data_IF_879436752053
#
_entry.id   IF_879436752053
#
_cell.length_a   1.000
_cell.length_b   1.000
_cell.length_c   1.000
_cell.angle_alpha   90.00
_cell.angle_beta   90.00
_cell.angle_gamma   90.00
#
_symmetry.space_group_name_H-M   'P 1'
#
loop_
_entity.id
_entity.type
_entity.pdbx_description
1 polymer ?
#
# COMPACT_ATOMS: atom_id res chain seq x y z
N UNK A 1 -59.98 41.08 -3.25
CA UNK A 1 -59.24 40.46 -2.23
C UNK A 1 -58.42 39.20 -2.46
N UNK A 2 -57.05 39.32 -2.35
CA UNK A 2 -56.27 38.15 -2.34
C UNK A 2 -56.34 37.26 -1.25
N UNK A 3 -56.84 36.15 -1.57
CA UNK A 3 -56.79 34.94 -0.53
C UNK A 3 -55.29 34.44 -0.42
N UNK A 4 -55.09 34.82 0.54
CA UNK A 4 -53.33 34.47 1.03
C UNK A 4 -53.29 33.06 1.02
N UNK A 5 -52.19 32.50 0.36
CA UNK A 5 -52.17 30.92 0.26
C UNK A 5 -52.02 30.65 1.86
N UNK A 6 -52.61 29.41 2.95
CA UNK A 6 -51.81 29.23 3.71
C UNK A 6 -50.62 27.70 3.68
N UNK A 7 -49.69 28.07 3.62
CA UNK A 7 -48.65 27.15 3.70
C UNK A 7 -48.53 25.84 4.69
N UNK A 8 -49.17 24.38 4.54
CA UNK A 8 -48.91 23.73 5.60
C UNK A 8 -47.76 23.28 5.85
N UNK A 9 -47.28 23.31 6.94
CA UNK A 9 -46.30 23.01 8.19
C UNK A 9 -46.49 21.65 8.28
N UNK A 10 -45.00 21.41 8.59
CA UNK A 10 -44.52 20.10 9.65
C UNK A 10 -45.30 19.63 10.89
N UNK A 11 -46.14 18.95 10.97
CA UNK A 11 -45.99 18.15 12.30
C UNK A 11 -44.95 17.67 12.93
N UNK A 12 -45.44 17.70 14.54
CA UNK A 12 -44.82 17.41 15.74
C UNK A 12 -44.87 15.63 15.42
N UNK A 13 -45.85 14.78 15.11
CA UNK A 13 -46.02 13.73 14.44
C UNK A 13 -44.63 13.27 13.46
N UNK A 14 -45.07 14.00 12.02
CA UNK A 14 -44.41 14.05 11.11
C UNK A 14 -42.45 14.18 11.44
N UNK A 15 -42.44 14.67 12.51
CA UNK A 15 -40.65 14.92 12.84
C UNK A 15 -40.72 13.59 13.68
N UNK A 16 -41.66 13.14 14.63
CA UNK A 16 -40.97 12.05 15.32
C UNK A 16 -40.97 10.96 14.76
N UNK A 17 -41.85 10.77 13.89
CA UNK A 17 -41.42 9.48 12.60
C UNK A 17 -40.15 9.64 11.62
N UNK A 18 -39.76 10.80 11.78
CA UNK A 18 -38.42 10.77 10.63
C UNK A 18 -37.06 10.83 11.73
N UNK A 19 -36.84 11.09 12.89
CA UNK A 19 -35.88 10.93 14.38
C UNK A 19 -36.07 9.15 14.46
N UNK A 20 -36.82 9.07 14.50
CA UNK A 20 -37.50 7.37 14.62
C UNK A 20 -36.66 6.31 13.64
N UNK A 21 -37.28 6.66 11.88
CA UNK A 21 -36.40 6.26 11.10
C UNK A 21 -35.17 5.90 10.49
N UNK A 22 -34.58 7.34 11.40
CA UNK A 22 -32.91 7.83 11.05
C UNK A 22 -32.46 7.32 12.35
N UNK A 23 -32.72 7.28 13.30
CA UNK A 23 -32.06 6.36 14.51
C UNK A 23 -31.73 4.74 13.85
N UNK A 24 -33.43 4.34 13.40
CA UNK A 24 -33.30 2.62 13.19
C UNK A 24 -31.91 2.55 12.22
N UNK A 25 -32.26 3.25 11.05
CA UNK A 25 -31.14 3.19 10.03
C UNK A 25 -29.57 3.21 9.87
N UNK A 26 -29.33 4.45 10.98
CA UNK A 26 -28.52 4.61 11.37
C UNK A 26 -27.34 3.82 11.93
N UNK A 27 -28.31 2.72 13.08
CA UNK A 27 -28.07 1.84 13.73
C UNK A 27 -27.43 0.45 13.03
N UNK A 28 -28.90 0.07 12.11
CA UNK A 28 -28.34 -1.46 11.12
C UNK A 28 -27.07 -0.82 9.83
N UNK A 29 -26.27 0.67 9.68
CA UNK A 29 -25.24 1.24 9.06
C UNK A 29 -24.35 0.62 9.93
N UNK A 30 -24.14 1.30 11.22
CA UNK A 30 -23.03 0.96 12.06
C UNK A 30 -22.51 -0.76 12.12
N UNK A 31 -23.28 -1.75 12.03
CA UNK A 31 -23.16 -3.17 11.92
C UNK A 31 -22.61 -3.59 10.51
N UNK A 32 -23.12 -2.69 9.44
CA UNK A 32 -22.58 -2.98 8.39
C UNK A 32 -20.98 -2.45 7.50
N UNK A 33 -20.67 -1.41 8.49
CA UNK A 33 -19.17 -0.58 7.53
C UNK A 33 -18.39 -1.08 8.88
N UNK A 34 -17.12 -1.41 8.52
CA UNK A 34 -16.22 -1.99 9.53
C UNK A 34 -15.10 -0.82 8.72
N UNK A 35 -14.66 0.49 10.11
CA UNK A 35 -13.79 1.29 9.27
C UNK A 35 -12.26 0.74 9.07
N UNK A 36 -11.97 -0.22 10.08
CA UNK A 36 -10.47 -1.08 10.15
C UNK A 36 -10.33 -1.21 8.76
N UNK A 37 -10.93 -2.04 8.15
CA UNK A 37 -11.47 -2.99 7.07
C UNK A 37 -11.22 -1.89 5.90
N UNK A 38 -11.91 -0.64 5.95
CA UNK A 38 -11.90 0.41 4.70
C UNK A 38 -10.30 0.72 4.54
N UNK A 39 -9.99 1.42 5.74
CA UNK A 39 -8.81 1.76 5.79
C UNK A 39 -7.55 0.96 5.54
N UNK A 40 -7.85 -0.68 5.87
CA UNK A 40 -6.83 -0.92 5.55
C UNK A 40 -6.61 -0.85 4.18
N UNK A 41 -7.66 -1.13 3.52
CA UNK A 41 -8.11 -1.74 1.72
C UNK A 41 -7.41 0.05 1.31
N UNK A 42 -7.44 0.92 1.90
CA UNK A 42 -6.99 2.07 1.02
C UNK A 42 -5.72 2.11 1.05
N UNK A 43 -5.04 2.16 2.77
CA UNK A 43 -3.72 1.63 2.60
C UNK A 43 -2.99 0.50 1.47
N UNK A 44 -3.58 -0.20 1.73
CA UNK A 44 -2.81 -1.54 0.57
C UNK A 44 -3.67 -1.08 -0.73
N UNK A 45 -4.16 -0.29 -1.51
CA UNK A 45 -4.26 0.20 -2.97
C UNK A 45 -2.72 1.48 -2.91
N UNK A 46 -2.76 2.16 -1.86
CA UNK A 46 -1.67 2.72 -1.80
C UNK A 46 -0.46 2.49 -2.18
N UNK A 47 0.08 0.92 -0.76
CA UNK A 47 1.14 0.07 -1.11
C UNK A 47 1.32 -0.30 -2.71
N UNK A 48 0.02 -0.67 -3.23
CA UNK A 48 0.50 -1.20 -4.66
C UNK A 48 1.05 -0.02 -5.43
N UNK A 49 0.60 1.11 -5.80
CA UNK A 49 0.78 2.64 -6.32
C UNK A 49 1.95 2.57 -5.74
N UNK A 50 2.41 2.92 -4.68
CA UNK A 50 3.80 3.29 -4.65
C UNK A 50 5.14 2.25 -4.77
N UNK A 51 4.69 1.18 -4.75
CA UNK A 51 5.97 -0.11 -5.08
C UNK A 51 5.78 0.46 -6.86
N UNK A 52 4.86 -0.08 -7.13
CA UNK A 52 4.70 -0.19 -9.04
C UNK A 52 5.26 1.05 -9.62
N UNK A 53 5.33 2.30 -8.75
CA UNK A 53 5.98 3.28 -8.67
C UNK A 53 7.17 3.71 -8.88
N UNK A 54 7.95 2.83 -7.68
CA UNK A 54 9.32 2.61 -7.23
C UNK A 54 9.82 1.38 -8.17
N UNK A 55 9.07 0.74 -8.41
CA UNK A 55 9.30 -0.37 -9.89
C UNK A 55 10.15 0.31 -11.24
N UNK A 56 8.85 1.00 -11.60
CA UNK A 56 9.73 2.03 -12.94
C UNK A 56 10.77 2.94 -12.40
N UNK A 57 10.71 3.49 -11.25
CA UNK A 57 11.69 4.45 -10.88
C UNK A 57 13.62 3.66 -11.07
N UNK A 58 12.93 2.62 -10.65
CA UNK A 58 14.36 1.60 -10.71
C UNK A 58 14.86 1.37 -11.99
N UNK A 59 13.71 0.60 -13.41
CA UNK A 59 13.91 0.08 -14.05
C UNK A 59 14.40 1.08 -14.97
N UNK A 60 13.86 2.36 -14.95
CA UNK A 60 14.31 3.82 -15.70
C UNK A 60 15.75 4.44 -14.97
N UNK A 61 16.11 3.95 -14.02
CA UNK A 61 17.56 4.36 -13.48
C UNK A 61 18.79 3.44 -13.88
N UNK A 62 18.07 1.99 -14.23
CA UNK A 62 19.36 0.69 -14.44
C UNK A 62 19.23 1.03 -16.24
N UNK A 63 18.35 1.11 -17.20
CA UNK A 63 18.50 1.61 -18.28
C UNK A 63 19.04 3.04 -18.86
N UNK A 64 18.97 3.82 -18.17
CA UNK A 64 19.54 4.84 -18.14
C UNK A 64 21.08 4.89 -17.79
N UNK A 65 21.14 3.74 -16.97
CA UNK A 65 22.86 3.35 -16.12
C UNK A 65 23.41 4.49 -15.28
N UNK A 66 22.08 5.09 -14.64
CA UNK A 66 22.42 6.01 -13.10
C UNK A 66 22.68 5.20 -11.67
N UNK A 67 22.43 4.01 -11.91
CA UNK A 67 22.42 2.66 -10.77
C UNK A 67 22.68 1.61 -11.43
N UNK A 68 23.74 0.66 -10.58
CA UNK A 68 23.77 -0.49 -11.11
C UNK A 68 23.47 -1.48 -9.63
N UNK A 69 22.65 -2.55 -9.85
CA UNK A 69 22.35 -3.72 -9.03
C UNK A 69 24.11 -4.81 -8.57
N UNK A 70 24.00 -4.58 -6.99
CA UNK A 70 24.14 -5.48 -6.83
C UNK A 70 23.65 -6.54 -6.41
N UNK A 71 24.07 -7.76 -5.92
CA UNK A 71 23.47 -9.27 -5.03
C UNK A 71 23.53 -8.62 -3.80
N UNK A 72 22.33 -8.31 -3.32
CA UNK A 72 21.58 -7.63 -2.19
C UNK A 72 20.61 -8.59 -1.33
N UNK A 73 20.81 -9.29 -0.56
CA UNK A 73 19.82 -10.16 0.62
C UNK A 73 18.47 -9.08 0.98
N UNK A 74 17.44 -9.84 0.77
CA UNK A 74 16.18 -8.96 1.19
C UNK A 74 16.97 -8.03 2.33
N UNK A 75 16.54 -6.58 1.82
CA UNK A 75 16.53 -5.28 2.46
C UNK A 75 15.14 -5.04 3.33
N UNK A 76 14.50 -5.35 4.34
CA UNK A 76 13.38 -5.07 4.41
C UNK A 76 13.49 -4.16 6.09
N UNK A 77 14.74 -3.79 6.92
CA UNK A 77 14.91 -3.15 8.07
C UNK A 77 15.22 -2.03 8.21
N UNK A 78 15.16 -1.50 6.85
CA UNK A 78 14.92 0.04 7.19
C UNK A 78 14.25 1.23 6.74
N UNK A 79 13.88 2.04 7.62
CA UNK A 79 13.53 3.23 7.79
C UNK A 79 13.78 4.12 6.34
N UNK A 80 15.01 3.96 6.18
CA UNK A 80 15.81 5.18 5.60
C UNK A 80 14.96 5.24 4.02
N UNK A 81 14.35 6.24 3.59
CA UNK A 81 14.13 6.32 1.94
C UNK A 81 15.46 7.35 1.55
N UNK A 82 16.16 7.21 2.04
CA UNK A 82 17.23 7.58 0.80
C UNK A 82 17.66 6.89 -0.78
N UNK A 83 17.70 8.33 -1.53
CA UNK A 83 17.36 7.82 -2.94
C UNK A 83 19.06 7.45 -3.74
N UNK A 84 20.27 7.85 -2.47
CA UNK A 84 21.48 7.63 -3.27
C UNK A 84 21.93 6.35 -2.87
N UNK A 85 21.45 4.84 -2.93
CA UNK A 85 21.70 3.91 -2.43
C UNK A 85 21.87 3.11 -1.47
N UNK A 86 22.04 4.19 -0.11
CA UNK A 86 21.69 3.80 1.03
C UNK A 86 20.55 3.63 1.67
N UNK A 87 19.48 3.87 1.46
CA UNK A 87 18.03 3.41 1.85
C UNK A 87 17.84 1.59 1.39
N UNK A 88 16.29 1.47 1.72
CA UNK A 88 16.17 0.06 1.98
C UNK A 88 15.93 -0.10 0.36
N UNK A 89 15.96 0.30 -0.42
CA UNK A 89 16.29 0.22 -2.01
C UNK A 89 18.03 0.38 -2.13
N UNK A 90 18.75 -1.04 -2.12
CA UNK A 90 20.44 -1.01 -2.14
C UNK A 90 20.89 -0.88 -3.75
N UNK A 91 21.92 -0.10 -4.23
CA UNK A 91 22.24 0.10 -5.29
C UNK A 91 23.44 0.64 -5.10
N UNK A 92 24.58 0.33 -6.25
CA UNK A 92 26.01 1.08 -5.76
C UNK A 92 25.52 2.42 -6.99
N UNK A 93 26.31 3.68 -7.30
CA UNK A 93 25.93 4.86 -7.89
C UNK A 93 27.16 4.61 -8.68
N UNK A 94 27.09 4.52 -9.91
CA UNK A 94 28.27 4.99 -11.35
C UNK A 94 29.08 6.24 -11.21
N UNK A 95 30.61 6.27 -11.25
CA UNK A 95 31.64 7.30 -10.98
C UNK A 95 30.79 8.25 -11.95
N UNK A 96 30.58 9.39 -10.96
CA UNK A 96 30.54 11.23 -11.48
C UNK A 96 28.62 10.81 -11.25
N UNK A 97 28.06 10.17 -10.85
CA UNK A 97 26.51 9.61 -10.41
C UNK A 97 26.47 10.34 -9.13
N UNK A 98 25.63 11.40 -8.77
CA UNK A 98 25.42 12.13 -7.03
C UNK A 98 24.06 11.58 -6.38
N UNK A 99 23.20 11.60 -7.54
CA UNK A 99 21.65 11.33 -6.92
C UNK A 99 20.89 9.57 -7.19
N UNK A 100 21.48 9.16 -8.43
CA UNK A 100 20.92 7.43 -9.12
C UNK A 100 19.32 7.71 -9.18
N UNK A 101 18.74 7.16 -8.14
CA UNK A 101 17.26 7.27 -8.20
C UNK A 101 16.46 8.16 -7.96
N UNK A 102 16.83 9.23 -7.31
CA UNK A 102 16.28 10.58 -6.87
C UNK A 102 16.17 11.56 -8.52
N UNK A 103 17.13 11.31 -9.24
CA UNK A 103 16.28 11.51 -10.48
C UNK A 103 14.87 10.78 -11.12
N UNK A 104 14.35 10.10 -10.64
CA UNK A 104 13.44 9.31 -11.02
C UNK A 104 12.23 9.28 -9.74
N UNK A 105 12.41 9.16 -8.66
CA UNK A 105 11.82 9.76 -7.54
C UNK A 105 12.52 10.19 -6.20
N UNK A 106 11.80 11.57 -5.23
CA UNK A 106 12.28 12.27 -4.93
C UNK A 106 13.01 11.77 -3.44
N UNK A 107 12.16 10.69 -3.19
CA UNK A 107 12.41 10.11 -1.83
C UNK A 107 11.55 8.73 -2.05
N UNK A 108 12.41 7.70 -1.86
CA UNK A 108 11.37 6.22 -1.52
C UNK A 108 10.15 6.14 -0.79
N UNK A 109 9.07 5.80 -1.06
CA UNK A 109 7.67 5.53 0.09
C UNK A 109 8.19 5.23 1.00
N UNK A 110 7.48 4.86 2.06
CA UNK A 110 7.42 4.71 3.05
C UNK A 110 5.71 3.92 3.59
N UNK A 111 5.68 2.92 3.88
CA UNK A 111 4.49 2.36 4.16
C UNK A 111 4.44 3.18 5.71
N UNK A 112 2.68 3.40 5.96
CA UNK A 112 2.66 3.72 7.49
C UNK A 112 2.46 3.10 8.18
N UNK A 113 1.94 1.47 7.82
CA UNK A 113 2.17 0.44 8.94
C UNK A 113 3.26 -0.37 8.76
N UNK A 114 4.26 -0.49 10.20
CA UNK A 114 5.26 -1.69 9.64
C UNK A 114 4.17 -3.06 9.69
N UNK A 115 4.76 -4.14 9.01
CA UNK A 115 4.59 -5.64 8.98
C UNK A 115 5.67 -5.87 9.68
N UNK A 116 5.60 -6.70 10.88
CA UNK A 116 6.64 -7.62 12.05
C UNK A 116 6.57 -9.06 11.42
N UNK A 117 7.73 -9.34 10.76
CA UNK A 117 8.19 -10.61 10.61
C UNK A 117 9.04 -11.57 11.44
N UNK A 118 9.22 -12.39 11.74
CA UNK A 118 10.57 -13.03 13.25
C UNK A 118 11.35 -11.98 13.87
N UNK A 119 10.45 -10.96 14.15
CA UNK A 119 10.78 -9.93 15.17
C UNK A 119 11.04 -8.95 14.75
N UNK A 120 11.51 -8.66 13.39
CA UNK A 120 11.70 -7.54 12.77
C UNK A 120 10.54 -6.74 12.00
N UNK A 121 10.75 -5.04 11.71
CA UNK A 121 10.03 -4.47 11.29
C UNK A 121 10.50 -3.90 10.04
N UNK A 122 8.83 -4.22 8.73
CA UNK A 122 9.08 -3.92 7.30
C UNK A 122 8.33 -3.12 6.70
N UNK A 123 8.96 -2.23 5.90
CA UNK A 123 7.81 -1.48 5.86
C UNK A 123 7.52 -1.54 4.36
N UNK A 124 8.65 -1.96 3.50
CA UNK A 124 8.99 -2.55 2.13
C UNK A 124 10.20 -3.91 1.63
N UNK A 125 10.01 -4.74 1.26
CA UNK A 125 10.96 -5.42 1.13
C UNK A 125 11.60 -5.47 -0.32
N UNK A 126 13.23 -5.11 -0.81
CA UNK A 126 13.39 -5.29 -1.54
C UNK A 126 14.38 -6.38 -1.60
N UNK A 127 15.17 -7.31 -2.77
CA UNK A 127 16.49 -7.82 -2.73
C UNK A 127 16.16 -7.95 -4.36
N UNK A 128 17.93 -7.85 -4.47
CA UNK A 128 18.35 -8.21 -5.94
C UNK A 128 19.41 -9.00 -6.44
N UNK A 129 19.39 -9.41 -7.32
CA UNK A 129 20.88 -10.29 -8.01
C UNK A 129 21.33 -9.07 -9.11
N UNK A 130 22.46 -9.66 -9.42
CA UNK A 130 23.32 -8.01 -10.60
C UNK A 130 22.18 -7.40 -11.15
N UNK A 131 21.58 -8.77 -12.06
CA UNK A 131 20.46 -8.29 -12.86
C UNK A 131 19.49 -8.08 -12.43
N UNK A 132 18.71 -8.49 -11.71
CA UNK A 132 16.97 -8.75 -11.42
C UNK A 132 16.79 -8.20 -10.01
N UNK A 133 15.34 -7.79 -9.92
CA UNK A 133 15.73 -7.23 -8.54
C UNK A 133 14.20 -7.64 -8.42
N UNK A 134 13.38 -7.59 -6.51
CA UNK A 134 11.89 -8.17 -6.64
C UNK A 134 11.86 -6.80 -5.18
N UNK A 135 10.67 -6.35 -5.34
CA UNK A 135 10.03 -5.72 -4.14
C UNK A 135 8.47 -6.38 -3.87
N UNK A 136 8.35 -6.34 -2.65
CA UNK A 136 7.26 -6.95 -2.13
C UNK A 136 6.35 -5.63 -1.01
N UNK A 137 5.01 -5.75 -1.00
CA UNK A 137 4.26 -4.87 -0.17
C UNK A 137 3.41 -5.84 0.53
N UNK A 138 3.62 -5.70 2.19
CA UNK A 138 2.72 -6.84 2.52
C UNK A 138 1.12 -6.24 2.78
N UNK A 139 -0.24 -6.98 2.31
CA UNK A 139 -1.27 -6.29 2.28
C UNK A 139 -1.83 -7.03 3.37
N UNK A 140 -2.83 -5.93 4.09
CA UNK A 140 -3.50 -6.05 5.02
C UNK A 140 -5.02 -6.57 5.18
N UNK A 141 -5.32 -6.17 3.93
CA UNK A 141 -6.79 -6.68 3.75
C UNK A 141 -6.91 -8.28 2.83
N UNK A 142 -7.75 -8.77 3.56
CA UNK A 142 -7.93 -9.94 2.86
C UNK A 142 -8.18 -9.67 1.52
N UNK A 143 -9.35 -8.23 1.03
CA UNK A 143 -10.05 -8.43 -0.43
C UNK A 143 -8.66 -7.87 -1.26
N UNK A 144 -7.47 -7.64 -0.47
CA UNK A 144 -6.46 -7.12 -1.75
C UNK A 144 -5.72 -8.47 -1.66
N UNK A 145 -6.47 -10.27 -1.86
CA UNK A 145 -5.92 -11.28 -2.10
C UNK A 145 -5.07 -11.11 -3.50
N UNK A 146 -6.08 -11.02 -4.01
CA UNK A 146 -6.73 -10.79 -5.69
C UNK A 146 -5.15 -10.19 -6.37
N UNK A 147 -4.57 -9.47 -5.67
CA UNK A 147 -4.09 -8.22 -6.20
C UNK A 147 -2.38 -9.21 -6.36
N UNK A 148 -2.67 -9.65 -5.08
CA UNK A 148 -1.12 -10.31 -4.94
C UNK A 148 -1.30 -11.83 -5.49
N UNK A 149 -2.09 -12.47 -5.92
CA UNK A 149 -2.14 -13.92 -6.60
C UNK A 149 -2.52 -13.90 -7.76
N UNK A 150 -2.31 -13.11 -8.66
CA UNK A 150 -2.41 -12.33 -9.62
C UNK A 150 -1.05 -11.38 -10.13
N UNK A 151 -0.29 -11.05 -9.53
CA UNK A 151 1.51 -10.18 -9.31
C UNK A 151 2.26 -10.76 -10.31
N UNK A 152 1.93 -12.34 -10.40
CA UNK A 152 2.71 -13.13 -11.24
C UNK A 152 4.06 -13.97 -9.91
N UNK A 153 3.67 -13.30 -9.32
CA UNK A 153 5.13 -14.05 -7.85
C UNK A 153 4.50 -14.96 -7.40
N UNK A 154 5.83 -15.52 -6.25
CA UNK A 154 5.54 -16.63 -5.43
C UNK A 154 5.00 -16.75 -4.20
N UNK A 155 4.67 -15.37 -3.90
CA UNK A 155 3.84 -15.15 -2.07
C UNK A 155 2.83 -14.77 -2.30
N UNK A 156 1.95 -15.74 -2.31
CA UNK A 156 0.49 -15.82 -3.22
C UNK A 156 -0.11 -16.16 -1.93
N UNK A 157 0.00 -16.80 -0.50
CA UNK A 157 -0.83 -17.63 0.49
C UNK A 157 -1.04 -16.03 1.69
N UNK A 158 -2.23 -15.69 1.45
CA UNK A 158 -3.33 -14.61 2.40
C UNK A 158 -3.88 -15.36 2.95
N UNK A 159 -3.14 -16.00 4.48
CA UNK A 159 -3.60 -16.51 5.74
C UNK A 159 -4.74 -15.63 6.44
N UNK A 160 -5.57 -15.77 6.65
CA UNK A 160 -6.75 -14.94 7.46
C UNK A 160 -6.87 -14.99 8.71
N UNK A 161 -5.26 -15.70 9.74
CA UNK A 161 -5.03 -16.14 11.00
C UNK A 161 -3.42 -15.73 11.19
N UNK A 162 -3.58 -14.20 11.23
CA UNK A 162 -1.78 -13.83 11.42
C UNK A 162 -1.90 -14.06 13.11
N UNK A 163 -0.88 -14.84 13.48
CA UNK A 163 0.77 -13.77 13.85
C UNK A 163 1.97 -14.92 13.56
N UNK A 164 2.70 -13.74 12.56
CA UNK A 164 3.73 -14.75 11.91
C UNK A 164 3.90 -15.35 10.63
N UNK A 165 4.09 -14.85 9.76
CA UNK A 165 4.65 -15.25 8.49
C UNK A 165 4.21 -15.81 7.01
N UNK A 166 2.88 -15.88 7.13
CA UNK A 166 2.03 -15.77 5.70
C UNK A 166 1.30 -14.86 5.39
N UNK A 167 2.00 -13.74 5.06
CA UNK A 167 1.27 -12.04 4.92
C UNK A 167 1.06 -11.99 3.53
N UNK A 168 -0.03 -12.01 2.66
CA UNK A 168 -0.20 -12.01 1.48
C UNK A 168 0.80 -10.86 1.01
N UNK A 169 1.24 -11.08 0.02
CA UNK A 169 2.59 -9.48 -0.59
C UNK A 169 1.91 -9.49 -1.85
N UNK A 170 1.99 -8.42 -2.60
CA UNK A 170 1.96 -7.78 -3.66
C UNK A 170 3.38 -7.35 -4.21
N UNK A 171 4.08 -7.86 -5.35
CA UNK A 171 5.37 -8.31 -5.62
C UNK A 171 5.53 -7.64 -7.18
N UNK A 172 6.42 -6.97 -7.13
CA UNK A 172 6.86 -6.45 -8.38
C UNK A 172 8.33 -5.98 -8.54
N UNK A 173 8.73 -6.14 -9.72
CA UNK A 173 10.01 -6.27 -10.33
C UNK A 173 10.25 -7.15 -11.76
N UNK A 174 11.12 -7.90 -12.10
CA UNK A 174 12.25 -8.70 -12.58
C UNK A 174 12.19 -10.12 -12.66
N UNK A 175 11.93 -9.92 -10.94
CA UNK A 175 12.47 -11.56 -10.84
C UNK A 175 11.75 -12.21 -9.80
N UNK A 176 10.46 -12.35 -9.35
CA UNK A 176 9.63 -12.34 -8.61
C UNK A 176 9.46 -13.88 -7.46
N UNK A 177 10.44 -13.99 -7.68
CA UNK A 177 11.04 -15.48 -6.52
C UNK A 177 12.60 -15.37 -5.69
N UNK A 178 12.72 -14.05 -5.61
CA UNK A 178 14.03 -13.41 -5.02
C UNK A 178 14.11 -13.64 -3.16
N UNK A 179 12.79 -13.01 -3.24
CA UNK A 179 12.17 -12.77 -1.34
C UNK A 179 11.61 -14.09 -1.26
#
# INVERSE_FOLDING_TARGET
MTKGKYTKGFTLVELLVVIAIIAILAGALFMVINPAKLMAKTRDSKRIAEITELNKAIANSLADGKVTLGAYAVNATDAATAVTGGGYVRFTLPTGTTVGLGDYMPTLPRDPVKATVGGINYYYYFASTTTAWELNAIMESPDSAGAATNDGGNANTCATTAPAGNLCRYEVGTLLTII
#
